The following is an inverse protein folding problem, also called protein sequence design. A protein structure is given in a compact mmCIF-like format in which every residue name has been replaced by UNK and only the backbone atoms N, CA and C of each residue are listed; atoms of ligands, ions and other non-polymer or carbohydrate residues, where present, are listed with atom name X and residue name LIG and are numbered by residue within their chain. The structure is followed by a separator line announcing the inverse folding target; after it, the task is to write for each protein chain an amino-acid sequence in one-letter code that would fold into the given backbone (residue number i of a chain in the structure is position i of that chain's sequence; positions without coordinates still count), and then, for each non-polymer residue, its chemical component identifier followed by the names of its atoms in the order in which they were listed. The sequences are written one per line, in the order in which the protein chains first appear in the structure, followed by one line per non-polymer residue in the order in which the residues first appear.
data_IF_971693348351
#
_entry.id   IF_971693348351
#
_cell.length_a   1.000
_cell.length_b   1.000
_cell.length_c   1.000
_cell.angle_alpha   90.00
_cell.angle_beta   90.00
_cell.angle_gamma   90.00
#
_symmetry.space_group_name_H-M   'P 1'
#
loop_
_entity.id
_entity.type
_entity.pdbx_description
1 polymer ?
#
# COMPACT_ATOMS: atom_id res chain seq x y z
N UNK A 1 17.20 40.51 8.80
CA UNK A 1 18.06 41.33 8.10
C UNK A 1 16.50 42.75 7.53
N UNK A 2 16.40 43.83 7.06
CA UNK A 2 15.32 44.74 7.18
C UNK A 2 14.98 44.76 5.66
N UNK A 3 14.37 44.62 4.89
CA UNK A 3 14.26 44.96 3.37
C UNK A 3 12.40 45.74 3.15
N UNK A 4 13.50 46.95 2.93
CA UNK A 4 12.51 47.80 2.29
C UNK A 4 11.62 47.64 0.86
N UNK A 5 10.59 47.59 0.48
CA UNK A 5 10.08 46.94 -0.14
C UNK A 5 9.83 48.47 -1.43
N UNK A 6 10.60 49.04 -2.16
CA UNK A 6 9.71 50.16 -2.25
C UNK A 6 8.56 49.94 -3.80
N UNK A 7 8.29 51.05 -4.46
CA UNK A 7 7.46 51.00 -5.49
C UNK A 7 8.61 50.23 -6.78
N UNK A 8 8.50 49.57 -7.81
CA UNK A 8 9.36 48.80 -8.67
C UNK A 8 8.45 49.65 -9.74
N UNK A 9 9.31 50.50 -10.38
CA UNK A 9 9.33 51.22 -11.53
C UNK A 9 8.93 50.54 -12.51
N UNK A 10 9.50 49.25 -12.84
CA UNK A 10 8.23 47.90 -14.09
C UNK A 10 7.35 47.72 -13.98
N UNK A 11 6.82 47.99 -12.59
CA UNK A 11 4.80 47.35 -12.08
C UNK A 11 3.74 48.62 -13.09
N UNK A 12 4.51 49.91 -13.44
CA UNK A 12 3.85 51.10 -13.61
C UNK A 12 3.99 50.87 -14.94
N UNK A 13 2.94 51.61 -16.15
CA UNK A 13 2.59 51.57 -17.73
C UNK A 13 3.40 52.42 -18.04
N UNK A 14 4.34 52.25 -19.44
CA UNK A 14 5.48 53.36 -20.16
C UNK A 14 4.74 54.33 -20.45
N UNK A 15 3.09 54.75 -20.32
CA UNK A 15 2.29 55.60 -20.83
C UNK A 15 2.12 56.74 -20.16
N UNK A 16 2.55 56.73 -18.93
CA UNK A 16 2.61 58.19 -17.76
C UNK A 16 4.33 58.32 -17.64
N UNK A 17 4.34 60.16 -18.55
CA UNK A 17 4.86 60.98 -17.78
C UNK A 17 5.29 61.24 -16.92
N UNK A 18 6.23 61.47 -16.83
CA UNK A 18 6.91 61.53 -15.05
C UNK A 18 6.60 62.88 -14.44
N UNK A 19 5.98 63.15 -13.24
CA UNK A 19 6.23 62.12 -11.92
C UNK A 19 5.19 61.11 -12.19
N UNK A 20 5.63 59.58 -12.20
CA UNK A 20 4.49 58.90 -12.16
C UNK A 20 4.21 58.61 -10.44
N UNK A 21 2.93 58.99 -9.88
CA UNK A 21 2.35 59.42 -8.87
C UNK A 21 0.97 58.15 -8.84
N UNK A 22 1.78 57.33 -7.50
CA UNK A 22 0.41 55.82 -7.53
C UNK A 22 -0.26 56.57 -5.99
N UNK A 23 -1.49 56.30 -5.91
CA UNK A 23 -2.14 57.02 -5.11
C UNK A 23 -2.46 55.21 -4.20
N UNK A 24 -2.57 54.73 -2.43
CA UNK A 24 -2.62 53.80 -2.13
C UNK A 24 -3.97 53.83 -2.06
N UNK A 25 -4.76 52.49 -2.71
CA UNK A 25 -5.68 52.28 -2.77
C UNK A 25 -6.30 51.74 -1.17
N UNK A 26 -5.76 50.44 -1.05
CA UNK A 26 -5.80 49.43 -0.22
C UNK A 26 -4.63 48.85 0.50
N UNK A 27 -4.28 48.30 1.71
CA UNK A 27 -3.56 47.31 1.58
C UNK A 27 -4.04 46.45 2.65
N UNK A 28 -3.83 45.29 1.29
CA UNK A 28 -3.83 43.71 1.46
C UNK A 28 -3.31 43.16 3.10
N UNK A 29 -2.51 43.38 3.34
CA UNK A 29 -1.64 42.91 4.94
C UNK A 29 -1.64 43.87 5.98
N UNK A 30 -1.83 43.36 7.88
CA UNK A 30 -2.01 44.40 8.50
C UNK A 30 -0.33 44.04 9.18
N UNK A 31 -0.06 45.30 9.73
CA UNK A 31 1.05 45.08 10.51
C UNK A 31 1.16 44.62 11.53
N UNK A 32 2.89 43.79 11.46
CA UNK A 32 2.91 42.59 12.49
C UNK A 32 2.23 40.95 12.05
N UNK A 33 2.16 41.28 10.45
CA UNK A 33 1.48 40.21 9.58
C UNK A 33 2.26 39.42 8.82
N UNK A 34 2.61 37.79 8.90
CA UNK A 34 3.46 37.44 7.96
C UNK A 34 2.92 37.77 6.66
N UNK A 35 4.38 37.68 6.06
CA UNK A 35 4.04 38.00 4.46
C UNK A 35 5.14 36.94 3.67
N UNK A 36 4.73 35.59 2.94
CA UNK A 36 5.63 35.29 1.78
C UNK A 36 5.91 35.70 1.02
N UNK A 37 7.35 34.91 0.30
CA UNK A 37 7.86 35.97 -1.41
C UNK A 37 6.23 36.06 -2.56
N UNK A 38 5.92 37.14 -2.94
CA UNK A 38 4.60 36.87 -4.25
C UNK A 38 3.78 37.27 -3.11
N UNK A 39 3.57 37.61 -2.03
CA UNK A 39 2.21 37.60 -1.25
C UNK A 39 1.53 39.31 -2.15
N UNK A 40 0.47 39.75 -2.20
CA UNK A 40 0.23 40.81 -2.59
C UNK A 40 0.11 41.86 -0.88
N UNK A 41 0.75 42.90 -1.04
CA UNK A 41 1.21 43.80 -0.08
C UNK A 41 0.25 45.08 0.11
N UNK A 42 0.22 45.48 -0.90
CA UNK A 42 -0.86 46.51 -0.86
C UNK A 42 -1.36 46.90 -2.44
N UNK A 43 -2.14 47.58 -3.05
CA UNK A 43 -3.05 47.65 -3.96
C UNK A 43 -3.12 49.36 -4.75
N UNK A 44 -2.21 49.79 -5.30
CA UNK A 44 -2.00 51.03 -5.85
C UNK A 44 -2.99 51.40 -6.48
N UNK A 45 -3.52 52.71 -7.16
CA UNK A 45 -4.09 52.88 -8.55
C UNK A 45 -2.94 54.77 -8.74
N UNK A 46 -3.30 53.91 -10.07
CA UNK A 46 -2.35 55.49 -11.14
C UNK A 46 -3.43 55.28 -12.59
N UNK A 47 -4.00 56.88 -12.03
CA UNK A 47 -5.21 57.04 -12.97
C UNK A 47 -6.62 55.93 -13.09
N UNK A 48 -6.75 55.09 -13.96
CA UNK A 48 -8.19 54.09 -13.94
C UNK A 48 -7.77 52.82 -13.65
N UNK A 49 -5.62 52.36 -13.77
CA UNK A 49 -5.64 51.33 -13.72
C UNK A 49 -5.10 51.34 -11.86
N UNK A 50 -5.14 49.68 -11.74
CA UNK A 50 -5.16 49.11 -10.08
C UNK A 50 -3.88 48.31 -10.10
N UNK A 51 -2.90 48.43 -9.37
CA UNK A 51 -1.44 47.68 -9.65
C UNK A 51 -1.35 47.33 -7.90
N UNK A 52 -1.19 46.01 -7.99
CA UNK A 52 -1.14 45.11 -7.18
C UNK A 52 0.85 44.86 -6.56
N UNK A 53 1.25 45.46 -5.13
CA UNK A 53 2.32 45.46 -5.28
C UNK A 53 2.95 43.92 -4.67
N UNK A 54 3.53 42.92 -5.75
CA UNK A 54 3.90 41.76 -4.35
C UNK A 54 5.28 41.87 -3.25
N UNK A 55 4.91 40.95 -2.82
CA UNK A 55 5.98 41.10 -1.80
C UNK A 55 7.44 40.21 -2.52
N UNK A 56 8.79 41.16 -2.32
CA UNK A 56 9.95 40.55 -2.88
C UNK A 56 11.19 39.81 -1.82
N UNK A 57 10.62 39.20 -0.43
CA UNK A 57 11.32 38.60 -0.27
C UNK A 57 9.79 38.11 1.20
N UNK A 58 10.56 36.82 2.06
CA UNK A 58 9.63 36.67 2.71
C UNK A 58 9.84 37.38 4.39
N UNK A 59 8.20 37.36 4.92
CA UNK A 59 9.21 38.46 6.42
C UNK A 59 7.89 38.93 7.31
N UNK A 60 8.08 39.68 8.28
CA UNK A 60 6.97 40.41 8.64
C UNK A 60 6.61 41.75 8.19
N UNK A 61 5.58 42.22 8.26
CA UNK A 61 5.35 43.56 7.92
C UNK A 61 5.29 44.59 8.73
N UNK A 62 6.46 45.36 9.19
CA UNK A 62 6.89 45.87 10.14
C UNK A 62 6.66 47.30 10.43
N UNK A 63 6.34 47.66 9.16
CA UNK A 63 6.13 49.44 8.99
C UNK A 63 5.21 49.38 7.74
N UNK A 64 4.10 50.45 7.58
CA UNK A 64 3.53 51.02 6.47
C UNK A 64 4.19 52.34 6.46
N UNK A 65 5.15 52.75 5.44
CA UNK A 65 5.42 53.78 5.37
C UNK A 65 4.51 54.88 4.14
N UNK A 66 3.37 54.40 3.78
CA UNK A 66 2.46 55.64 3.30
C UNK A 66 1.19 55.22 4.04
N UNK A 67 0.08 56.04 4.13
CA UNK A 67 -1.16 55.68 4.68
C UNK A 67 -2.15 55.73 3.49
N UNK A 68 -3.61 55.12 3.51
CA UNK A 68 -4.27 55.09 2.44
C UNK A 68 -4.64 56.05 1.97
N UNK A 69 -4.78 56.52 0.40
CA UNK A 69 -4.70 57.52 0.29
C UNK A 69 -3.76 58.57 -0.36
N UNK A 70 -2.76 58.24 -0.25
CA UNK A 70 -1.24 59.34 0.11
C UNK A 70 -0.97 58.53 -1.23
N UNK A 71 -0.14 59.91 -1.87
CA UNK A 71 0.60 59.63 -3.50
C UNK A 71 2.15 59.49 -2.92
N UNK A 72 2.35 57.99 -3.98
CA UNK A 72 3.69 57.71 -3.87
C UNK A 72 4.43 57.69 -5.11
N UNK A 73 5.55 58.28 -5.32
CA UNK A 73 6.26 58.14 -6.48
C UNK A 73 7.11 57.00 -6.53
N UNK A 74 7.32 56.85 -7.74
CA UNK A 74 8.38 55.39 -7.97
C UNK A 74 9.77 55.37 -7.76
N UNK A 75 10.20 54.32 -6.52
CA UNK A 75 11.11 54.31 -5.75
C UNK A 75 11.16 54.66 -4.43
N UNK A 76 10.30 55.37 -4.01
CA UNK A 76 9.94 55.79 -2.93
C UNK A 76 9.32 54.92 -2.18
N UNK A 77 9.81 54.33 -0.50
CA UNK A 77 10.06 53.33 0.53
C UNK A 77 7.88 53.03 0.51
N UNK A 78 7.75 51.86 0.44
CA UNK A 78 6.20 51.50 0.31
C UNK A 78 5.91 50.82 1.59
N UNK A 79 7.01 49.87 2.32
CA UNK A 79 6.93 48.76 3.53
C UNK A 79 7.94 48.49 3.74
N UNK A 80 8.22 48.46 4.92
CA UNK A 80 9.60 47.97 5.71
C UNK A 80 9.06 46.29 6.26
N UNK A 81 9.63 45.48 5.66
CA UNK A 81 9.64 43.97 5.87
C UNK A 81 10.37 43.93 7.19
N UNK A 82 10.37 43.41 8.29
CA UNK A 82 11.34 42.77 9.24
C UNK A 82 11.61 41.66 9.05
N UNK A 83 13.17 41.33 8.64
CA UNK A 83 13.49 39.73 9.00
C UNK A 83 13.26 39.22 10.47
N UNK A 84 12.75 37.96 10.14
CA UNK A 84 12.08 36.94 11.45
C UNK A 84 13.75 36.58 12.17
N UNK A 85 14.27 37.37 13.20
CA UNK A 85 15.08 36.78 14.10
C UNK A 85 14.21 36.89 15.37
N UNK A 86 13.33 35.93 15.74
CA UNK A 86 12.23 35.94 16.72
C UNK A 86 13.12 33.85 16.34
N UNK A 87 13.09 33.72 17.44
CA UNK A 87 13.34 32.25 17.18
C UNK A 87 11.72 31.60 16.42
N UNK A 88 11.87 30.94 15.87
CA UNK A 88 10.58 29.62 15.42
C UNK A 88 11.07 29.16 16.98
N UNK A 89 9.89 29.33 17.69
CA UNK A 89 9.50 28.92 18.70
C UNK A 89 8.37 27.42 17.77
N UNK A 90 9.18 26.66 17.61
CA UNK A 90 8.51 25.64 17.07
C UNK A 90 7.37 25.35 18.07
N UNK A 91 6.35 25.72 18.42
CA UNK A 91 4.89 25.01 18.98
C UNK A 91 4.75 24.34 17.46
N UNK A 92 5.42 22.77 17.97
CA UNK A 92 4.86 22.13 17.56
C UNK A 92 3.14 22.20 17.78
N UNK A 93 2.26 22.62 16.84
CA UNK A 93 1.40 22.34 17.17
C UNK A 93 0.76 21.52 18.14
N UNK A 94 0.45 21.50 19.23
CA UNK A 94 -0.01 20.55 20.34
C UNK A 94 -0.53 19.36 19.13
N UNK A 95 -0.10 17.97 19.09
CA UNK A 95 -0.88 17.17 18.50
C UNK A 95 -2.20 17.07 18.67
N UNK A 96 -3.34 17.57 17.79
CA UNK A 96 -5.00 17.62 18.20
C UNK A 96 -5.04 16.37 18.95
N UNK A 97 -5.43 16.64 20.23
CA UNK A 97 -5.88 15.60 21.22
C UNK A 97 -7.04 14.80 20.05
N UNK A 98 -6.90 13.54 20.00
CA UNK A 98 -7.55 12.36 19.69
C UNK A 98 -9.14 12.76 20.33
N UNK A 99 -10.01 13.24 19.96
CA UNK A 99 -11.49 13.09 20.59
C UNK A 99 -11.29 11.82 21.80
N UNK A 100 -11.54 12.21 23.23
CA UNK A 100 -11.71 10.82 23.73
C UNK A 100 -12.81 9.71 23.15
N UNK A 101 -11.87 8.65 23.25
CA UNK A 101 -12.33 7.07 22.58
C UNK A 101 -13.95 7.24 22.71
N UNK A 102 -15.05 7.48 22.25
CA UNK A 102 -16.54 7.35 22.55
C UNK A 102 -16.46 5.63 22.94
N UNK A 103 -16.65 5.02 24.03
CA UNK A 103 -17.08 3.52 23.98
C UNK A 103 -18.18 3.80 24.35
N UNK A 104 -19.48 3.50 23.73
CA UNK A 104 -20.64 3.05 23.74
C UNK A 104 -20.70 2.51 25.38
N UNK A 105 -21.72 2.84 26.35
CA UNK A 105 -22.13 2.16 27.57
C UNK A 105 -23.23 1.28 27.36
N UNK A 106 -22.93 0.09 27.58
CA UNK A 106 -23.45 -0.95 27.34
C UNK A 106 -22.97 -2.61 28.22
N UNK A 107 -23.95 -3.77 28.20
CA UNK A 107 -23.21 -5.19 28.62
C UNK A 107 -21.99 -5.00 27.59
N UNK A 108 -20.93 -5.64 27.83
CA UNK A 108 -19.95 -5.73 27.27
C UNK A 108 -18.62 -7.24 27.52
N UNK A 109 -18.07 -7.73 26.66
CA UNK A 109 -17.57 -8.77 26.92
C UNK A 109 -16.46 -8.82 26.52
N UNK A 110 -15.76 -8.60 28.07
CA UNK A 110 -14.09 -8.05 27.27
C UNK A 110 -12.96 -9.22 27.46
N UNK A 111 -12.19 -9.26 26.31
CA UNK A 111 -11.48 -10.38 25.67
C UNK A 111 -10.09 -10.21 25.74
N UNK A 112 -8.77 -10.63 26.06
CA UNK A 112 -7.70 -10.00 26.08
C UNK A 112 -6.98 -11.17 24.20
N UNK A 113 -6.50 -10.54 23.91
CA UNK A 113 -5.84 -11.45 22.10
C UNK A 113 -4.43 -11.97 22.98
N UNK A 114 -4.28 -12.93 22.79
CA UNK A 114 -3.09 -14.44 22.93
C UNK A 114 -1.64 -13.40 21.99
N UNK A 115 -1.17 -14.08 22.74
CA UNK A 115 0.72 -14.31 22.33
C UNK A 115 0.57 -13.78 20.81
N UNK A 116 -0.03 -15.06 20.50
CA UNK A 116 -0.15 -15.60 18.77
C UNK A 116 -0.88 -14.37 17.99
N UNK A 117 -1.95 -13.82 18.45
CA UNK A 117 -3.11 -12.99 17.87
C UNK A 117 -2.00 -11.63 17.73
N UNK A 118 -1.61 -11.22 18.94
CA UNK A 118 -0.68 -10.14 18.77
C UNK A 118 0.78 -9.94 18.21
N UNK A 119 1.19 -10.85 18.26
CA UNK A 119 2.37 -11.23 16.49
C UNK A 119 1.90 -11.75 15.77
N UNK A 120 0.60 -11.87 15.15
CA UNK A 120 0.15 -12.25 13.74
C UNK A 120 -0.10 -10.54 13.75
N UNK A 121 -0.73 -9.95 14.57
CA UNK A 121 -1.64 -8.28 14.26
C UNK A 121 -0.16 -7.83 14.16
N UNK A 122 0.62 -7.61 14.45
CA UNK A 122 1.84 -6.82 14.48
C UNK A 122 2.60 -7.37 13.42
N UNK A 123 2.65 -8.49 13.00
CA UNK A 123 3.65 -8.94 11.39
C UNK A 123 2.64 -8.49 10.39
N UNK A 124 0.84 -8.48 10.42
CA UNK A 124 0.29 -7.84 9.43
C UNK A 124 0.73 -5.99 9.16
N UNK A 125 0.62 -5.36 10.28
CA UNK A 125 0.75 -4.31 10.56
C UNK A 125 2.28 -4.01 9.69
N UNK A 126 3.06 -4.56 10.20
CA UNK A 126 4.32 -4.41 9.62
C UNK A 126 4.66 -4.08 8.29
N UNK A 127 3.59 -5.30 7.48
CA UNK A 127 3.58 -5.71 5.89
C UNK A 127 2.83 -4.54 5.63
N UNK A 128 1.83 -4.50 5.68
CA UNK A 128 0.89 -2.97 4.89
C UNK A 128 1.61 -1.84 5.35
N UNK A 129 2.49 -1.21 6.49
CA UNK A 129 2.86 -0.43 6.46
C UNK A 129 4.83 -0.31 5.24
N UNK A 130 5.33 -1.48 5.47
CA UNK A 130 6.36 -1.47 4.90
C UNK A 130 6.51 -2.03 3.24
N UNK A 131 5.74 -2.52 2.92
CA UNK A 131 5.16 -3.06 1.61
C UNK A 131 4.16 -2.41 0.45
N UNK A 132 4.58 -1.96 -0.30
CA UNK A 132 3.42 -1.56 -1.10
C UNK A 132 2.82 -2.51 -2.26
N UNK A 133 1.28 -2.76 -1.28
CA UNK A 133 0.21 -3.81 -1.91
C UNK A 133 0.11 -3.35 -3.15
N UNK A 134 0.01 -4.09 -4.28
CA UNK A 134 -1.13 -4.31 -5.42
C UNK A 134 -2.01 -5.46 -4.92
N UNK A 135 -2.67 -5.27 -6.26
CA UNK A 135 -3.52 -6.21 -6.40
C UNK A 135 -4.27 -6.87 -7.88
N UNK A 136 -3.89 -8.17 -8.29
CA UNK A 136 -4.66 -8.62 -9.42
C UNK A 136 -5.62 -9.20 -9.16
N UNK A 137 -6.60 -9.26 -10.12
CA UNK A 137 -8.02 -10.42 -10.16
C UNK A 137 -8.32 -11.19 -11.30
N UNK A 138 -8.44 -12.26 -11.37
CA UNK A 138 -8.25 -13.24 -12.04
C UNK A 138 -9.63 -14.71 -11.92
N UNK A 139 -10.33 -15.07 -13.12
CA UNK A 139 -10.76 -16.46 -12.69
C UNK A 139 -10.43 -17.57 -13.25
N UNK A 140 -10.40 -18.94 -13.00
CA UNK A 140 -10.29 -20.07 -13.48
C UNK A 140 -11.12 -20.97 -13.58
N UNK A 141 -11.25 -21.36 -14.65
CA UNK A 141 -12.63 -22.84 -14.83
C UNK A 141 -11.76 -23.61 -14.00
N UNK A 142 -12.60 -24.61 -13.25
CA UNK A 142 -12.02 -25.73 -12.63
C UNK A 142 -12.78 -27.12 -12.86
N UNK A 143 -13.28 -27.30 -14.07
CA UNK A 143 -13.98 -28.20 -14.57
C UNK A 143 -13.17 -29.39 -14.66
N UNK A 144 -11.45 -29.55 -14.77
CA UNK A 144 -11.22 -30.29 -15.37
C UNK A 144 -10.36 -31.07 -14.17
N UNK A 145 -10.36 -30.26 -13.19
CA UNK A 145 -10.07 -30.27 -11.76
C UNK A 145 -10.99 -31.09 -10.84
N UNK A 146 -12.55 -30.59 -11.12
CA UNK A 146 -13.77 -31.26 -10.42
C UNK A 146 -14.01 -32.53 -11.01
N UNK A 147 -13.57 -32.71 -12.28
CA UNK A 147 -14.12 -34.34 -12.98
C UNK A 147 -12.75 -35.30 -12.67
N UNK A 148 -11.58 -34.55 -12.60
CA UNK A 148 -10.52 -35.67 -11.70
C UNK A 148 -11.17 -36.30 -10.39
N UNK A 149 -11.47 -34.83 -9.55
CA UNK A 149 -11.55 -35.25 -8.29
C UNK A 149 -12.85 -36.35 -7.95
N UNK A 150 -13.47 -36.15 -8.85
CA UNK A 150 -15.07 -37.18 -8.93
C UNK A 150 -14.64 -38.22 -9.55
N UNK A 151 -13.76 -38.46 -10.38
CA UNK A 151 -13.00 -39.90 -10.39
C UNK A 151 -12.07 -40.82 -9.66
N UNK A 152 -11.58 -39.88 -9.18
CA UNK A 152 -10.10 -40.23 -7.82
C UNK A 152 -11.57 -40.23 -6.56
N UNK A 153 -12.78 -40.13 -5.88
CA UNK A 153 -13.58 -40.06 -5.16
C UNK A 153 -14.81 -41.39 -5.14
N UNK A 154 -14.43 -41.95 -6.45
CA UNK A 154 -15.52 -43.08 -6.38
C UNK A 154 -15.08 -44.35 -6.05
N UNK A 155 -14.02 -44.09 -4.75
CA UNK A 155 -13.61 -45.72 -3.87
C UNK A 155 -13.14 -46.75 -4.02
N UNK A 156 -12.54 -46.35 -5.89
CA UNK A 156 -10.98 -47.68 -6.07
C UNK A 156 -10.12 -47.03 -5.47
N UNK A 157 -9.39 -47.65 -4.27
CA UNK A 157 -8.25 -47.44 -3.32
C UNK A 157 -7.07 -47.37 -4.70
N UNK A 158 -6.87 -46.64 -5.53
CA UNK A 158 -6.10 -46.75 -6.26
C UNK A 158 -4.77 -46.02 -5.35
N UNK A 159 -3.73 -47.08 -5.37
CA UNK A 159 -2.41 -47.34 -4.56
C UNK A 159 -2.02 -45.82 -5.06
N UNK A 160 -1.84 -44.84 -3.61
CA UNK A 160 -1.16 -43.44 -3.96
C UNK A 160 -1.69 -42.85 -3.64
N UNK A 161 -3.92 -42.46 -4.38
CA UNK A 161 -4.24 -41.83 -4.23
C UNK A 161 -4.92 -41.39 -2.88
N UNK A 162 -4.59 -39.84 -2.21
CA UNK A 162 -5.16 -39.71 -0.85
C UNK A 162 -6.74 -39.65 -0.57
N UNK A 163 -7.71 -40.11 0.58
CA UNK A 163 -8.89 -40.44 0.73
C UNK A 163 -9.38 -39.57 0.31
N UNK A 164 -9.00 -38.24 0.79
CA UNK A 164 -9.83 -37.00 0.34
C UNK A 164 -8.72 -35.96 -0.63
N UNK A 165 -8.84 -35.88 -1.85
CA UNK A 165 -7.95 -34.96 -3.15
C UNK A 165 -9.08 -33.73 -3.08
N UNK A 166 -8.40 -32.77 -2.62
CA UNK A 166 -9.51 -31.38 -2.63
C UNK A 166 -8.62 -30.68 -4.12
N UNK A 167 -9.09 -29.12 -4.32
CA UNK A 167 -8.83 -28.40 -5.04
C UNK A 167 -7.35 -27.95 -4.93
N UNK A 168 -6.99 -27.92 -3.49
CA UNK A 168 -5.57 -26.99 -3.33
C UNK A 168 -4.56 -27.53 -4.28
N UNK A 169 -4.34 -28.55 -3.77
CA UNK A 169 -2.92 -29.47 -4.51
C UNK A 169 -3.01 -29.04 -6.06
N UNK A 170 -4.40 -28.70 -6.89
CA UNK A 170 -4.28 -28.44 -8.10
C UNK A 170 -3.62 -26.93 -8.20
N UNK A 171 -4.31 -26.24 -7.32
CA UNK A 171 -3.35 -24.77 -7.19
C UNK A 171 -2.56 -24.49 -6.68
N UNK A 172 -1.92 -25.26 -6.12
CA UNK A 172 -0.37 -25.31 -5.44
C UNK A 172 0.74 -25.91 -6.64
N UNK A 173 0.28 -26.76 -7.22
CA UNK A 173 0.51 -27.32 -8.32
C UNK A 173 0.84 -25.81 -9.80
N UNK A 174 -0.36 -25.60 -10.30
CA UNK A 174 0.03 -24.62 -10.89
C UNK A 174 0.48 -23.54 -10.64
N UNK A 175 0.52 -23.08 -9.41
CA UNK A 175 1.51 -21.93 -8.67
C UNK A 175 2.61 -21.92 -8.36
N UNK A 176 3.27 -23.23 -8.17
CA UNK A 176 4.39 -23.45 -8.07
C UNK A 176 5.26 -23.17 -9.98
N UNK A 177 4.41 -24.16 -10.68
CA UNK A 177 5.06 -24.37 -12.22
C UNK A 177 5.06 -22.59 -12.64
N UNK A 178 3.98 -21.68 -12.12
CA UNK A 178 3.68 -20.35 -12.55
C UNK A 178 5.51 -19.60 -11.90
N UNK A 179 5.63 -20.11 -10.92
CA UNK A 179 7.00 -18.82 -10.08
C UNK A 179 8.27 -19.22 -10.65
N UNK A 180 7.78 -20.61 -11.16
CA UNK A 180 9.28 -21.30 -11.48
C UNK A 180 9.64 -20.25 -13.26
N UNK A 181 8.47 -19.67 -13.75
CA UNK A 181 8.57 -18.86 -15.02
C UNK A 181 8.95 -17.72 -14.56
N UNK A 182 8.06 -16.94 -13.53
CA UNK A 182 7.69 -15.77 -12.86
C UNK A 182 8.83 -15.59 -11.66
N UNK A 183 10.16 -15.51 -11.92
CA UNK A 183 11.03 -15.54 -10.53
C UNK A 183 10.99 -14.67 -9.89
N UNK A 184 10.78 -13.14 -10.20
CA UNK A 184 10.07 -11.65 -9.78
C UNK A 184 8.94 -12.13 -8.12
N UNK A 185 8.06 -12.54 -8.81
CA UNK A 185 6.64 -13.16 -7.76
C UNK A 185 7.00 -14.17 -6.99
N UNK A 186 8.32 -14.80 -7.18
CA UNK A 186 8.53 -15.99 -6.19
C UNK A 186 10.09 -15.21 -5.46
N UNK A 187 9.94 -13.70 -5.29
CA UNK A 187 11.20 -12.94 -4.59
C UNK A 187 11.00 -12.48 -2.87
N UNK A 188 12.09 -12.31 -2.20
CA UNK A 188 12.17 -11.66 -1.04
C UNK A 188 12.53 -10.69 -0.85
N UNK A 189 12.27 -9.46 -0.22
CA UNK A 189 12.86 -8.19 -0.31
C UNK A 189 13.67 -8.86 1.05
N UNK A 190 15.06 -8.11 1.37
CA UNK A 190 16.32 -8.34 2.71
C UNK A 190 16.24 -6.64 2.36
N UNK A 191 16.85 -6.18 3.87
CA UNK A 191 16.92 -4.93 4.37
C UNK A 191 16.45 -4.05 3.31
N UNK A 192 16.48 -2.63 2.95
CA UNK A 192 15.65 -1.95 2.51
C UNK A 192 15.85 -1.60 0.69
N UNK A 193 16.59 -2.20 0.13
CA UNK A 193 17.17 -2.48 -0.93
C UNK A 193 17.14 -3.49 -1.78
N UNK A 194 17.57 -4.75 -1.03
CA UNK A 194 18.34 -6.45 -1.55
C UNK A 194 17.11 -6.95 -2.00
N UNK A 195 16.64 -7.35 -3.38
CA UNK A 195 15.72 -8.25 -4.00
C UNK A 195 16.01 -9.89 -4.13
N UNK A 196 15.67 -10.31 -3.24
CA UNK A 196 16.31 -12.16 -3.22
C UNK A 196 15.14 -12.78 -3.69
N UNK A 197 15.63 -13.17 -5.51
CA UNK A 197 14.51 -13.91 -6.45
C UNK A 197 15.03 -14.98 -5.98
N UNK A 198 13.78 -16.36 -6.05
CA UNK A 198 14.30 -17.93 -5.40
C UNK A 198 14.27 -18.78 -6.72
N UNK A 199 14.92 -19.44 -6.50
CA UNK A 199 14.96 -20.12 -8.02
C UNK A 199 14.15 -21.68 -7.47
N UNK A 200 14.12 -21.88 -6.40
CA UNK A 200 13.24 -22.93 -5.64
C UNK A 200 11.79 -22.88 -4.91
N UNK A 201 10.86 -23.25 -5.08
CA UNK A 201 9.72 -22.86 -4.76
C UNK A 201 8.92 -23.68 -3.07
N UNK A 202 8.50 -22.84 -2.46
CA UNK A 202 8.36 -23.01 -1.11
C UNK A 202 7.00 -22.57 -0.66
N UNK A 203 6.25 -23.61 -0.80
CA UNK A 203 4.55 -22.95 -0.30
C UNK A 203 4.17 -23.02 0.93
N UNK A 204 4.26 -21.45 1.63
CA UNK A 204 3.38 -21.59 3.01
C UNK A 204 2.00 -21.14 2.39
N UNK A 205 0.62 -22.24 3.35
CA UNK A 205 -0.22 -22.30 2.57
C UNK A 205 -1.37 -21.73 3.74
N UNK A 206 -1.70 -20.44 4.21
CA UNK A 206 -2.48 -20.41 5.37
C UNK A 206 -3.57 -21.14 5.76
N UNK A 207 -3.81 -21.81 6.63
CA UNK A 207 -4.93 -22.16 7.52
C UNK A 207 -5.34 -22.04 8.52
N UNK A 208 -6.28 -22.01 9.37
CA UNK A 208 -6.72 -22.07 10.92
C UNK A 208 -6.85 -23.14 11.55
N UNK A 209 -6.53 -23.04 12.59
CA UNK A 209 -6.21 -24.25 13.73
C UNK A 209 -7.61 -24.45 14.62
N UNK A 210 -7.79 -25.20 14.63
CA UNK A 210 -8.65 -25.26 15.94
C UNK A 210 -8.35 -24.05 16.90
N UNK A 211 -9.73 -23.25 17.44
CA UNK A 211 -9.38 -22.17 18.14
C UNK A 211 -9.11 -20.41 17.34
N UNK A 212 -9.20 -21.17 16.26
CA UNK A 212 -9.00 -19.73 15.42
C UNK A 212 -7.78 -19.00 14.96
N UNK A 213 -6.68 -19.65 15.21
CA UNK A 213 -5.17 -18.99 15.54
C UNK A 213 -4.94 -19.71 13.64
N UNK A 214 -3.99 -18.67 13.31
CA UNK A 214 -3.95 -18.75 11.89
C UNK A 214 -2.11 -19.45 11.67
N UNK A 215 -2.48 -20.60 11.04
CA UNK A 215 -0.96 -21.36 10.97
C UNK A 215 -0.79 -21.22 9.44
N UNK A 216 0.71 -21.23 9.13
CA UNK A 216 1.36 -21.11 7.88
C UNK A 216 2.54 -22.16 7.59
N UNK A 217 1.65 -23.63 7.54
CA UNK A 217 2.86 -24.56 7.24
C UNK A 217 3.13 -24.59 5.76
N UNK A 218 4.58 -25.36 5.75
CA UNK A 218 5.31 -25.18 4.25
C UNK A 218 5.64 -26.43 3.94
N UNK A 219 4.90 -26.16 2.30
CA UNK A 219 5.36 -27.51 1.33
C UNK A 219 6.66 -27.12 0.96
N UNK A 220 7.64 -28.04 1.15
CA UNK A 220 8.73 -27.68 0.48
C UNK A 220 8.82 -28.20 -1.12
N UNK A 221 10.00 -27.50 -2.16
CA UNK A 221 10.45 -28.37 -3.53
C UNK A 221 9.06 -28.43 -4.33
N UNK A 222 7.59 -27.30 -4.23
CA UNK A 222 6.27 -27.91 -4.86
C UNK A 222 6.89 -27.96 -6.04
N UNK A 223 7.95 -27.03 -6.79
CA UNK A 223 7.73 -27.57 -8.12
C UNK A 223 8.63 -28.69 -8.75
N UNK A 224 9.08 -29.35 -7.70
CA UNK A 224 9.85 -30.85 -8.24
C UNK A 224 8.79 -32.27 -8.11
N UNK A 225 7.23 -31.78 -7.21
CA UNK A 225 6.21 -32.88 -7.10
C UNK A 225 5.20 -32.84 -7.73
N UNK A 226 4.61 -34.38 -8.30
CA UNK A 226 3.32 -34.25 -8.57
C UNK A 226 2.36 -33.44 -7.79
N UNK A 227 0.67 -33.48 -8.21
CA UNK A 227 -0.10 -33.12 -7.62
C UNK A 227 -0.40 -34.22 -6.20
N UNK A 228 -0.32 -35.37 -6.40
CA UNK A 228 -0.89 -36.61 -5.27
C UNK A 228 0.57 -36.42 -4.84
N UNK A 229 1.65 -36.18 -4.72
CA UNK A 229 2.67 -35.99 -3.79
C UNK A 229 2.97 -34.53 -2.53
N UNK A 230 2.14 -33.40 -3.58
CA UNK A 230 1.15 -32.31 -2.65
C UNK A 230 0.44 -32.59 -2.22
N UNK A 231 -0.62 -33.21 -1.88
CA UNK A 231 -1.70 -33.74 -1.10
C UNK A 231 -1.59 -34.63 -0.84
N UNK A 232 -0.74 -35.81 -0.29
CA UNK A 232 -0.51 -36.33 0.53
C UNK A 232 0.73 -35.37 1.62
N UNK A 233 1.50 -34.90 1.41
CA UNK A 233 2.30 -34.14 2.18
C UNK A 233 1.77 -32.81 2.94
N UNK A 234 0.77 -32.48 2.46
CA UNK A 234 -0.35 -31.38 3.03
C UNK A 234 -1.57 -32.14 3.68
N UNK A 235 -1.86 -33.23 3.54
CA UNK A 235 -2.50 -34.47 4.77
C UNK A 235 -1.91 -34.18 5.83
N UNK A 236 -0.65 -34.81 5.79
CA UNK A 236 0.62 -34.99 7.16
C UNK A 236 0.80 -33.70 7.27
N UNK A 237 0.84 -32.40 6.93
CA UNK A 237 0.90 -31.04 7.60
C UNK A 237 -0.21 -31.09 8.43
N UNK A 238 -1.76 -31.36 7.81
CA UNK A 238 -2.76 -30.84 8.73
C UNK A 238 -3.13 -32.12 10.04
N UNK A 239 -2.34 -33.04 9.51
CA UNK A 239 -3.25 -34.17 10.41
C UNK A 239 -1.43 -33.30 11.75
N UNK A 240 -0.88 -32.80 11.38
CA UNK A 240 0.40 -32.32 13.01
C UNK A 240 -0.53 -30.84 12.99
N UNK A 241 -1.25 -30.29 12.61
CA UNK A 241 -2.07 -28.64 13.01
C UNK A 241 -3.13 -29.47 13.74
N UNK A 242 -3.54 -30.49 13.42
CA UNK A 242 -4.68 -31.06 14.16
C UNK A 242 -4.45 -31.68 16.02
N UNK A 243 -3.36 -32.04 15.69
CA UNK A 243 -2.60 -32.37 16.57
C UNK A 243 -0.97 -31.67 17.43
N UNK A 244 -1.52 -29.98 17.12
CA UNK A 244 -0.63 -29.25 17.04
C UNK A 244 0.71 -29.58 17.67
N UNK A 245 1.60 -30.23 16.88
CA UNK A 245 2.58 -30.89 16.52
C UNK A 245 3.58 -30.08 16.12
N UNK A 246 2.91 -29.30 15.03
CA UNK A 246 3.65 -28.32 13.88
C UNK A 246 5.78 -28.25 14.74
N UNK A 247 5.84 -28.60 14.38
CA UNK A 247 7.70 -27.74 14.12
C UNK A 247 7.56 -26.53 13.54
N UNK A 248 9.35 -26.14 14.16
CA UNK A 248 9.83 -24.90 13.47
C UNK A 248 9.96 -24.97 11.85
N UNK A 249 10.62 -25.90 11.53
CA UNK A 249 11.22 -26.40 10.34
C UNK A 249 9.49 -26.21 9.37
N UNK A 250 8.38 -26.44 9.70
CA UNK A 250 7.21 -26.64 8.98
C UNK A 250 6.58 -25.20 8.64
N UNK A 251 6.72 -24.37 9.31
CA UNK A 251 6.30 -22.92 9.77
C UNK A 251 7.20 -21.69 9.01
N UNK A 252 9.00 -22.55 8.76
CA UNK A 252 9.78 -21.60 8.13
C UNK A 252 10.16 -21.79 6.97
N UNK A 253 10.69 -20.67 6.14
CA UNK A 253 11.14 -20.97 5.09
C UNK A 253 10.46 -20.97 3.79
N UNK A 254 9.34 -20.72 3.50
CA UNK A 254 8.20 -19.89 2.74
C UNK A 254 9.12 -18.97 1.65
N UNK A 255 8.71 -19.21 0.68
CA UNK A 255 8.96 -18.44 -0.82
C UNK A 255 7.74 -17.32 -1.33
N UNK A 256 6.89 -18.05 -1.07
CA UNK A 256 5.33 -17.59 -1.34
C UNK A 256 4.08 -18.09 -0.64
N UNK A 257 3.04 -17.18 -0.59
CA UNK A 257 1.94 -18.12 0.40
C UNK A 257 1.00 -17.87 -0.74
N UNK A 258 -0.20 -19.18 -0.17
CA UNK A 258 -1.37 -19.59 -0.55
C UNK A 258 -2.06 -19.46 -0.08
N UNK A 259 -3.35 -19.04 -0.14
CA UNK A 259 -4.58 -19.05 0.80
C UNK A 259 -6.17 -19.17 0.34
N UNK A 260 -6.65 -19.83 1.20
CA UNK A 260 -8.28 -20.83 0.29
C UNK A 260 -9.12 -19.97 1.54
N UNK A 261 -9.85 -19.07 1.03
CA UNK A 261 -11.33 -18.39 1.48
C UNK A 261 -12.48 -19.49 0.83
N UNK A 262 -13.12 -20.64 1.26
CA UNK A 262 -14.06 -21.12 0.77
C UNK A 262 -15.43 -20.91 0.89
N UNK A 263 -15.66 -19.72 2.15
CA UNK A 263 -16.63 -19.12 2.00
C UNK A 263 -17.20 -18.08 1.70
N UNK A 264 -16.27 -17.07 0.67
CA UNK A 264 -16.59 -15.61 -0.33
C UNK A 264 -15.95 -16.35 -1.35
N UNK A 265 -16.06 -15.18 -2.74
CA UNK A 265 -16.09 -15.51 -3.93
C UNK A 265 -14.39 -15.34 -4.21
N UNK A 266 -13.90 -14.18 -3.22
CA UNK A 266 -12.08 -14.10 -2.99
C UNK A 266 -12.23 -13.21 -1.98
N UNK A 267 -10.94 -13.11 -1.40
CA UNK A 267 -10.26 -12.08 -0.44
C UNK A 267 -9.41 -11.17 -0.62
N UNK A 268 -8.71 -10.34 -0.34
CA UNK A 268 -7.61 -9.42 -0.58
C UNK A 268 -6.18 -10.15 0.30
N UNK A 269 -5.71 -10.58 -0.27
CA UNK A 269 -5.03 -10.91 1.14
C UNK A 269 -4.20 -9.85 1.95
N UNK A 270 -2.92 -10.54 3.00
CA UNK A 270 -2.34 -9.09 3.19
C UNK A 270 -0.80 -10.13 2.75
N UNK A 271 0.29 -9.32 2.57
CA UNK A 271 1.62 -10.29 1.74
C UNK A 271 1.89 -10.70 3.69
N UNK A 272 2.60 -11.93 3.07
CA UNK A 272 3.34 -12.26 4.00
C UNK A 272 4.94 -11.38 3.74
N UNK A 273 5.45 -10.43 4.83
CA UNK A 273 6.95 -9.79 4.45
C UNK A 273 7.55 -10.57 4.48
N UNK A 274 9.20 -10.75 4.39
CA UNK A 274 9.08 -10.25 3.24
C UNK A 274 8.76 -10.43 1.46
N UNK A 275 7.75 -11.43 1.75
CA UNK A 275 7.46 -12.43 0.22
C UNK A 275 7.07 -11.06 -0.33
N UNK A 276 7.25 -11.32 -1.87
CA UNK A 276 6.66 -10.44 -2.73
C UNK A 276 6.02 -11.15 -3.67
N UNK A 277 4.71 -12.03 -2.68
CA UNK A 277 3.49 -12.42 -3.54
C UNK A 277 2.97 -13.76 -2.45
N UNK A 278 1.44 -13.34 -2.72
CA UNK A 278 0.71 -14.42 -1.85
C UNK A 278 -0.95 -14.63 -2.52
N UNK A 279 -1.16 -15.52 -3.40
CA UNK A 279 -2.12 -16.34 -3.74
C UNK A 279 -3.55 -16.55 -3.27
N UNK A 280 -4.65 -15.48 -3.12
CA UNK A 280 -6.17 -16.11 -2.17
C UNK A 280 -6.72 -16.59 -3.40
N UNK A 281 -7.37 -17.78 -2.94
CA UNK A 281 -8.05 -18.52 -3.95
C UNK A 281 -9.79 -18.77 -3.21
N UNK A 282 -10.98 -18.19 -3.40
CA UNK A 282 -12.11 -18.69 -3.28
C UNK A 282 -12.97 -19.65 -3.68
N UNK A 283 -14.45 -19.45 -3.07
CA UNK A 283 -15.48 -20.85 -3.50
C UNK A 283 -15.59 -21.06 -4.61
N UNK A 284 -15.56 -21.98 -5.18
CA UNK A 284 -16.15 -22.70 -6.50
C UNK A 284 -17.68 -22.46 -6.46
N UNK A 285 -17.97 -21.31 -8.11
CA UNK A 285 -19.25 -21.63 -8.09
C UNK A 285 -19.49 -21.59 -9.75
N UNK A 286 -20.58 -22.61 -9.90
CA UNK A 286 -20.59 -23.19 -11.33
C UNK A 286 -19.33 -23.52 -11.77
N UNK A 287 -18.64 -24.22 -11.88
CA UNK A 287 -16.97 -25.14 -11.99
C UNK A 287 -16.04 -23.44 -11.70
N UNK A 288 -16.29 -22.43 -11.78
CA UNK A 288 -15.34 -21.02 -11.53
C UNK A 288 -14.72 -20.95 -9.86
N UNK A 289 -13.84 -20.28 -10.06
CA UNK A 289 -12.91 -19.72 -9.09
C UNK A 289 -12.46 -18.57 -9.17
N UNK A 290 -12.46 -17.78 -8.26
CA UNK A 290 -11.51 -16.44 -8.69
C UNK A 290 -10.77 -16.62 -7.88
N UNK A 291 -9.81 -16.17 -8.12
CA UNK A 291 -8.03 -15.96 -8.01
C UNK A 291 -7.47 -14.03 -7.49
N UNK A 292 -7.24 -13.80 -6.39
CA UNK A 292 -6.51 -13.11 -6.30
C UNK A 292 -4.70 -12.98 -5.80
N UNK A 293 -3.97 -12.60 -6.32
CA UNK A 293 -2.39 -12.47 -6.04
C UNK A 293 -2.65 -10.81 -5.48
N UNK A 294 -1.96 -10.98 -4.87
CA UNK A 294 -1.58 -9.41 -3.96
C UNK A 294 -0.08 -9.92 -4.08
N UNK A 295 0.81 -8.79 -4.41
CA UNK A 295 2.29 -8.91 -4.52
C UNK A 295 2.87 -7.58 -4.04
N UNK A 296 4.07 -7.28 -3.95
CA UNK A 296 4.87 -6.28 -3.52
C UNK A 296 5.40 -5.43 -4.60
N UNK A 297 4.56 -4.30 -5.37
CA UNK A 297 4.81 -3.40 -6.40
C UNK A 297 5.83 -2.91 -6.55
N UNK A 298 7.19 -3.39 -5.70
CA UNK A 298 7.80 -2.40 -5.54
C UNK A 298 9.03 -3.41 -6.46
N UNK A 299 8.30 -4.73 -6.97
CA UNK A 299 9.21 -5.93 -7.01
C UNK A 299 8.84 -6.36 -8.17
N UNK A 300 7.68 -7.07 -8.24
CA UNK A 300 6.90 -7.18 -9.44
C UNK A 300 5.93 -6.47 -9.95
N UNK A 301 6.23 -6.06 -11.24
CA UNK A 301 5.19 -4.78 -12.26
C UNK A 301 4.02 -5.24 -12.25
N UNK A 302 2.94 -4.52 -12.77
CA UNK A 302 1.31 -5.08 -13.17
C UNK A 302 1.25 -6.11 -14.30
N UNK A 303 2.14 -5.80 -14.91
CA UNK A 303 2.26 -6.51 -16.47
C UNK A 303 2.74 -8.16 -16.03
N UNK A 304 4.03 -8.02 -15.21
CA UNK A 304 4.40 -9.66 -14.59
C UNK A 304 3.48 -10.35 -13.75
N UNK A 305 2.85 -9.58 -13.06
CA UNK A 305 1.45 -9.86 -11.90
C UNK A 305 0.45 -10.31 -13.02
N UNK A 306 -0.12 -9.62 -13.83
CA UNK A 306 -1.39 -10.13 -14.65
C UNK A 306 -0.59 -11.57 -15.46
N UNK A 307 0.63 -11.66 -16.12
CA UNK A 307 0.98 -12.30 -16.50
C UNK A 307 1.10 -13.59 -16.32
N UNK A 308 1.50 -13.87 -14.74
CA UNK A 308 2.22 -14.96 -13.92
C UNK A 308 0.44 -14.83 -13.45
N UNK A 309 -0.52 -14.39 -13.07
CA UNK A 309 -1.68 -15.10 -12.68
C UNK A 309 -2.68 -15.46 -13.86
N UNK A 310 -2.34 -15.33 -14.90
CA UNK A 310 -3.23 -15.61 -16.50
C UNK A 310 -2.17 -17.32 -16.23
N UNK A 311 -1.39 -16.91 -16.63
CA UNK A 311 -0.40 -18.73 -16.49
C UNK A 311 -0.55 -19.49 -15.43
N UNK A 312 -0.95 -19.24 -14.04
CA UNK A 312 -1.62 -19.95 -13.14
C UNK A 312 -3.03 -20.48 -13.30
N UNK A 313 -3.84 -19.40 -13.65
CA UNK A 313 -5.36 -19.64 -14.09
C UNK A 313 -5.40 -20.33 -15.50
N UNK A 314 -4.74 -20.25 -16.31
CA UNK A 314 -4.54 -21.45 -17.64
C UNK A 314 -3.99 -22.58 -17.17
N UNK A 315 -2.99 -22.55 -16.37
CA UNK A 315 -2.51 -24.24 -15.98
C UNK A 315 -3.43 -24.74 -15.11
N UNK A 316 -4.80 -24.31 -14.21
CA UNK A 316 -5.47 -25.06 -13.53
C UNK A 316 -6.44 -25.11 -14.67
N UNK A 317 -6.72 -24.53 -15.53
CA UNK A 317 -8.37 -24.48 -16.67
C UNK A 317 -7.81 -25.33 -17.50
N UNK A 318 -6.90 -25.88 -18.23
CA UNK A 318 -6.24 -26.65 -19.09
C UNK A 318 -5.78 -27.55 -18.37
N UNK A 319 -5.89 -28.09 -16.69
CA UNK A 319 -5.21 -29.23 -16.55
C UNK A 319 -3.66 -29.82 -16.72
N UNK A 320 -2.87 -28.38 -16.96
CA UNK A 320 -1.36 -28.73 -17.06
C UNK A 320 -1.08 -29.53 -16.38
N UNK A 321 -1.74 -29.36 -14.74
CA UNK A 321 -0.99 -30.41 -13.69
C UNK A 321 -1.35 -31.58 -14.08
N UNK A 322 -1.49 -32.31 -14.82
CA UNK A 322 -2.33 -33.56 -15.16
C UNK A 322 -1.15 -34.13 -16.04
N UNK A 323 -0.35 -33.46 -16.59
CA UNK A 323 0.82 -33.75 -18.14
C UNK A 323 2.15 -33.65 -16.93
N UNK A 324 2.62 -32.96 -16.03
CA UNK A 324 3.46 -33.22 -15.44
C UNK A 324 4.12 -33.69 -14.17
#
# INVERSE_FOLDING_TARGET
MKHTVTLPAHLLPESVSPPLVASVERWEKSLGQAVMLGDALVTLRAGDALFVVPSPAFGVLTKKCVLAGEAIEAGEPVAVLGGVSAPLSESVPEPFAAPPLYIPAGPEDIYTLSPLELALGEHHTRSLRDTPHAYTVATADVSEALRYLAKTGRGETVSGVPERLTLLPFVLCATAAGLTRFPEVNAQQTGDAEVRRKRYVHLGVETRREGGALAVPVLRDVDRKSVLTIAREWDRLQARIAGETLGEDDISGATFTVSHSPNVLYRMPILHHPLAGHLCFGKTVDSQVYFCLAYNAAIVSVDAAETFLSDVTDGISEARFLFA
#
